data_IF_509197933920
#
_entry.id   IF_509197933920
#
_cell.length_a   1.000
_cell.length_b   1.000
_cell.length_c   1.000
_cell.angle_alpha   90.00
_cell.angle_beta   90.00
_cell.angle_gamma   90.00
#
_symmetry.space_group_name_H-M   'P 1'
#
loop_
_entity.id
_entity.type
_entity.pdbx_description
1 polymer ?
#
# COMPACT_ATOMS: atom_id res chain seq x y z
N UNK A 1 12.15 23.76 11.57
CA UNK A 1 11.24 22.32 11.38
C UNK A 1 11.90 21.29 11.05
N UNK A 2 12.18 19.98 12.02
CA UNK A 2 13.07 19.15 11.35
C UNK A 2 12.30 18.46 10.02
N UNK A 3 13.30 18.24 9.25
CA UNK A 3 12.10 17.55 7.73
C UNK A 3 13.59 16.57 7.34
N UNK A 4 12.81 15.15 7.07
CA UNK A 4 14.03 14.52 6.68
C UNK A 4 14.04 14.55 5.42
N UNK A 5 15.12 14.86 4.64
CA UNK A 5 15.45 15.15 2.83
C UNK A 5 16.17 14.41 2.19
N UNK A 6 16.71 14.19 0.77
CA UNK A 6 17.51 13.80 -0.04
C UNK A 6 17.73 14.77 -1.03
N UNK A 7 18.74 14.74 -1.29
CA UNK A 7 19.56 15.98 -1.98
C UNK A 7 19.89 15.28 -3.46
N UNK A 8 19.75 14.18 -3.96
CA UNK A 8 19.68 13.38 -4.87
C UNK A 8 19.10 11.97 -4.64
N UNK A 9 18.45 11.38 -5.41
CA UNK A 9 18.15 9.86 -5.64
C UNK A 9 19.23 8.83 -5.40
N UNK A 10 18.77 8.21 -4.91
CA UNK A 10 19.75 7.04 -4.45
C UNK A 10 19.14 5.99 -3.22
N UNK A 11 20.13 5.19 -2.61
CA UNK A 11 20.06 3.99 -1.70
C UNK A 11 18.92 5.12 -0.72
N UNK A 12 18.07 4.57 0.09
CA UNK A 12 17.54 5.66 1.32
C UNK A 12 18.38 5.74 2.33
N UNK A 13 18.73 4.54 2.83
CA UNK A 13 20.11 4.55 4.02
C UNK A 13 21.02 5.65 3.80
N UNK A 14 21.67 5.90 2.65
CA UNK A 14 22.19 6.20 2.44
C UNK A 14 22.28 8.23 2.03
N UNK A 15 21.13 8.18 1.10
CA UNK A 15 20.84 9.73 0.82
C UNK A 15 19.85 10.12 2.06
N UNK A 16 19.27 9.99 3.07
CA UNK A 16 18.52 10.79 3.64
C UNK A 16 19.28 11.14 4.79
N UNK A 17 18.52 12.36 4.82
CA UNK A 17 19.09 13.23 6.71
C UNK A 17 17.97 14.04 7.27
N UNK A 18 18.21 13.77 8.19
CA UNK A 18 17.19 15.00 9.13
C UNK A 18 18.03 16.03 9.22
N UNK A 19 17.35 16.92 8.66
CA UNK A 19 17.98 18.71 8.58
C UNK A 19 16.50 19.51 9.07
N UNK A 20 17.04 20.75 9.59
CA UNK A 20 15.91 22.03 10.24
C UNK A 20 15.97 22.94 8.77
N UNK A 21 14.92 23.21 8.57
CA UNK A 21 14.47 23.63 6.99
C UNK A 21 13.79 25.11 7.92
N UNK A 22 13.22 25.99 7.21
CA UNK A 22 12.28 26.85 7.46
C UNK A 22 10.74 26.81 7.20
N UNK A 23 9.50 27.01 8.08
CA UNK A 23 8.76 26.34 8.07
C UNK A 23 7.76 26.78 7.07
N UNK A 24 7.26 26.00 6.35
CA UNK A 24 6.31 26.47 5.30
C UNK A 24 5.20 27.54 5.35
N UNK A 25 5.02 28.43 4.65
CA UNK A 25 3.81 28.93 4.69
C UNK A 25 2.64 28.26 3.37
N UNK A 26 1.33 28.34 3.96
CA UNK A 26 0.31 27.93 3.05
C UNK A 26 -0.23 28.96 2.22
N UNK A 27 -0.15 28.53 0.31
CA UNK A 27 -0.58 29.43 -0.41
C UNK A 27 -2.24 29.06 -0.36
N UNK A 28 -2.83 30.19 -1.39
CA UNK A 28 -4.44 30.21 -1.52
C UNK A 28 -4.75 28.80 -2.29
N UNK A 29 -6.04 28.16 -1.35
CA UNK A 29 -6.11 26.91 -1.55
C UNK A 29 -5.41 25.57 -0.75
N UNK A 30 -4.37 25.94 -0.12
CA UNK A 30 -3.53 25.03 0.48
C UNK A 30 -3.87 25.37 2.26
N UNK A 31 -3.38 24.41 3.20
CA UNK A 31 -3.66 24.19 4.12
C UNK A 31 -2.54 23.91 4.87
N UNK A 32 -1.73 24.15 6.22
CA UNK A 32 -0.53 23.76 6.78
C UNK A 32 -1.00 22.70 8.00
N UNK A 33 -0.43 21.52 7.41
CA UNK A 33 -1.06 20.49 8.37
C UNK A 33 0.29 20.35 9.51
N UNK A 34 0.47 20.13 11.29
CA UNK A 34 1.25 19.92 11.89
C UNK A 34 1.22 18.16 12.02
N UNK A 35 2.16 17.82 12.00
CA UNK A 35 2.06 15.80 11.23
C UNK A 35 1.98 15.56 12.73
N UNK A 36 1.98 14.58 12.95
CA UNK A 36 1.63 13.27 14.06
C UNK A 36 2.29 12.47 13.27
N UNK A 37 2.29 11.82 12.74
CA UNK A 37 2.68 10.42 12.40
C UNK A 37 2.41 10.13 10.77
N UNK A 38 3.76 9.44 9.90
CA UNK A 38 3.65 9.04 8.70
C UNK A 38 4.74 7.27 8.29
N UNK A 39 3.55 6.42 7.66
CA UNK A 39 4.26 5.52 7.32
C UNK A 39 5.22 5.30 6.76
N UNK A 40 6.08 4.33 6.54
CA UNK A 40 7.18 4.38 5.81
C UNK A 40 6.61 3.35 4.53
N UNK A 41 6.15 3.41 3.45
CA UNK A 41 5.37 2.69 2.32
C UNK A 41 6.44 2.71 1.58
N UNK A 42 6.59 1.21 0.25
CA UNK A 42 7.13 0.94 -0.72
C UNK A 42 7.38 2.05 -1.54
N UNK A 43 6.29 2.62 -1.72
CA UNK A 43 6.10 3.80 -3.16
C UNK A 43 6.92 5.02 -2.05
N UNK A 44 7.57 4.86 -0.83
CA UNK A 44 8.44 6.13 -0.57
C UNK A 44 9.72 6.03 -0.53
N UNK A 45 10.31 4.62 -0.55
CA UNK A 45 11.33 3.87 -0.52
C UNK A 45 11.98 3.96 -2.38
N UNK A 46 10.89 3.75 -3.29
CA UNK A 46 10.98 3.81 -4.62
C UNK A 46 11.14 5.32 -5.11
N UNK A 47 10.29 6.48 -4.68
CA UNK A 47 10.80 8.02 -4.76
C UNK A 47 12.07 7.73 -4.22
N UNK A 48 12.25 7.62 -3.53
CA UNK A 48 13.89 8.20 -3.27
C UNK A 48 14.75 7.84 -3.87
N UNK A 49 14.86 6.07 -4.20
CA UNK A 49 15.40 5.77 -5.68
C UNK A 49 15.43 6.16 -7.07
N UNK A 50 14.67 7.19 -7.42
CA UNK A 50 14.09 8.01 -8.40
C UNK A 50 13.29 6.51 -9.52
N UNK A 51 12.94 6.05 -8.55
CA UNK A 51 12.14 4.53 -9.46
C UNK A 51 10.64 4.72 -9.56
N UNK A 52 10.17 6.00 -8.94
CA UNK A 52 8.48 5.96 -9.14
C UNK A 52 8.47 6.95 -10.04
N UNK A 53 7.09 6.74 -10.50
CA UNK A 53 6.52 7.22 -11.66
C UNK A 53 6.96 8.87 -11.30
N UNK A 54 6.45 9.52 -9.92
CA UNK A 54 6.89 11.19 -10.11
C UNK A 54 8.26 11.23 -9.92
N UNK A 55 8.63 12.43 -10.37
CA UNK A 55 10.31 12.24 -10.92
C UNK A 55 10.22 13.17 -9.23
N UNK A 56 11.43 12.77 -8.62
CA UNK A 56 11.91 13.41 -7.38
C UNK A 56 12.46 14.74 -7.68
N UNK A 57 12.22 15.96 -7.40
CA UNK A 57 13.04 17.55 -7.81
C UNK A 57 13.56 17.66 -6.10
N UNK A 58 14.61 17.60 -6.10
CA UNK A 58 15.78 17.46 -5.39
C UNK A 58 16.35 18.92 -5.42
N UNK A 59 16.13 19.46 -4.09
CA UNK A 59 16.17 18.83 -2.68
C UNK A 59 14.69 18.49 -2.30
N UNK A 60 14.44 17.35 -1.90
CA UNK A 60 12.63 17.23 -1.08
C UNK A 60 12.85 16.38 -0.17
N UNK A 61 11.23 16.37 0.65
CA UNK A 61 11.36 15.51 1.39
C UNK A 61 10.08 14.50 1.15
N UNK A 62 10.50 13.29 1.27
CA UNK A 62 9.65 12.45 1.31
C UNK A 62 8.36 12.16 1.83
N UNK A 63 7.57 11.14 1.94
CA UNK A 63 6.48 10.82 2.75
C UNK A 63 4.96 11.33 1.66
N UNK A 64 4.52 10.01 1.08
CA UNK A 64 2.85 10.23 0.56
C UNK A 64 1.64 10.08 0.93
N UNK A 65 1.75 9.55 2.27
CA UNK A 65 0.76 9.59 3.63
C UNK A 65 1.23 9.74 4.93
N UNK A 66 0.10 10.24 6.11
CA UNK A 66 0.34 10.08 7.14
C UNK A 66 -1.15 10.93 8.21
N UNK A 67 -0.87 11.20 8.76
CA UNK A 67 -1.94 12.35 9.83
C UNK A 67 -1.17 13.28 10.36
N UNK A 68 -2.27 14.52 10.88
CA UNK A 68 -1.75 15.77 11.45
C UNK A 68 -2.73 16.71 11.53
N UNK A 69 -2.72 17.68 12.60
CA UNK A 69 -3.80 18.79 12.62
C UNK A 69 -3.54 19.63 11.58
N UNK A 70 -4.62 20.14 11.02
CA UNK A 70 -4.43 21.50 10.23
C UNK A 70 -4.53 22.79 11.03
N UNK A 71 -3.26 23.79 10.93
CA UNK A 71 -2.74 25.01 12.16
C UNK A 71 -2.72 26.07 11.22
N UNK A 72 -2.97 26.00 9.95
CA UNK A 72 -2.97 27.40 9.40
C UNK A 72 -3.67 26.59 7.30
N UNK A 73 -4.38 27.83 7.38
CA UNK A 73 -4.75 27.78 6.02
C UNK A 73 -4.07 29.12 5.13
N UNK A 74 -4.03 29.23 3.67
CA UNK A 74 -3.69 30.14 2.66
C UNK A 74 -4.70 30.21 2.19
N UNK A 75 -6.04 30.19 2.88
CA UNK A 75 -7.58 30.91 2.43
C UNK A 75 -8.44 29.58 1.71
N UNK A 76 -9.54 29.88 1.28
CA UNK A 76 -10.59 29.29 0.30
C UNK A 76 -11.39 28.55 1.60
N UNK A 77 -12.28 27.93 1.27
CA UNK A 77 -13.73 27.67 2.11
C UNK A 77 -13.02 26.17 2.73
N UNK A 78 -12.56 25.06 1.50
CA UNK A 78 -12.09 23.70 2.83
C UNK A 78 -10.90 24.39 3.56
N UNK A 79 -10.29 25.15 3.01
CA UNK A 79 -8.87 25.11 4.26
C UNK A 79 -9.54 25.65 5.76
N UNK A 80 -10.52 26.76 5.39
CA UNK A 80 -11.21 27.27 6.89
C UNK A 80 -11.87 26.43 7.47
N UNK A 81 -13.13 25.38 7.06
CA UNK A 81 -13.49 24.47 7.78
C UNK A 81 -12.41 22.82 8.08
N UNK A 82 -10.96 23.06 7.85
CA UNK A 82 -10.24 22.04 8.20
C UNK A 82 -9.23 22.59 9.52
N UNK A 83 -9.90 23.71 9.59
CA UNK A 83 -8.98 24.47 11.11
C UNK A 83 -8.71 23.70 12.15
N UNK A 84 -7.91 23.42 12.72
CA UNK A 84 -7.68 22.17 13.72
C UNK A 84 -8.67 21.33 14.15
N UNK A 85 -8.30 20.88 13.13
CA UNK A 85 -9.15 18.95 12.77
C UNK A 85 -7.97 18.88 12.20
N UNK A 86 -8.39 16.98 13.35
CA UNK A 86 -7.25 15.83 12.63
C UNK A 86 -7.47 15.27 11.11
N UNK A 87 -6.37 14.99 10.39
CA UNK A 87 -6.88 14.94 9.02
C UNK A 87 -5.88 14.01 8.40
N UNK A 88 -5.95 13.28 7.93
CA UNK A 88 -4.95 11.98 6.77
C UNK A 88 -4.82 13.37 5.64
N UNK A 89 -3.25 12.93 5.59
CA UNK A 89 -2.36 13.49 4.24
C UNK A 89 -2.37 12.90 3.09
N UNK A 90 -2.47 12.88 2.01
CA UNK A 90 -2.64 12.52 1.05
C UNK A 90 -1.68 13.46 -0.09
N UNK A 91 -0.13 13.40 0.41
CA UNK A 91 0.92 14.62 -0.28
C UNK A 91 1.06 13.80 -1.99
N UNK A 92 0.68 13.94 -2.74
CA UNK A 92 1.18 13.24 -4.09
C UNK A 92 2.49 13.58 -4.65
N UNK A 93 3.22 14.59 -4.28
CA UNK A 93 4.62 15.18 -4.35
C UNK A 93 5.36 14.54 -3.39
N UNK A 94 5.08 13.90 -1.75
CA UNK A 94 6.21 13.80 -0.88
C UNK A 94 5.72 15.20 -0.10
N UNK A 95 6.29 15.26 1.58
CA UNK A 95 6.55 16.02 2.40
C UNK A 95 6.02 15.82 3.89
N UNK A 96 5.78 14.73 3.93
CA UNK A 96 5.24 14.30 5.35
C UNK A 96 6.20 13.94 6.15
N UNK A 97 6.92 13.42 5.52
CA UNK A 97 8.42 13.40 6.81
C UNK A 97 8.81 14.52 7.49
N UNK A 98 8.36 15.43 8.01
CA UNK A 98 8.52 16.70 8.62
C UNK A 98 7.45 17.10 9.63
N UNK A 99 7.96 17.72 10.81
CA UNK A 99 7.23 18.37 11.60
C UNK A 99 6.24 19.16 11.10
N UNK A 100 5.92 19.46 9.53
CA UNK A 100 5.01 20.28 8.82
C UNK A 100 4.88 20.10 7.56
N UNK A 101 3.63 19.96 6.82
CA UNK A 101 3.99 19.72 5.35
C UNK A 101 2.50 21.03 4.91
N UNK A 102 2.66 21.25 3.74
CA UNK A 102 1.56 22.48 2.92
C UNK A 102 1.46 21.29 1.83
N UNK A 103 0.11 21.44 2.08
CA UNK A 103 -1.08 20.28 1.10
C UNK A 103 -2.21 21.07 0.45
N UNK A 104 -2.41 20.96 -0.94
CA UNK A 104 -3.92 21.12 -1.27
C UNK A 104 -4.79 20.79 -0.18
N UNK A 105 -5.70 21.82 0.23
CA UNK A 105 -6.77 21.60 0.74
C UNK A 105 -8.00 20.26 0.37
N UNK A 106 -7.65 19.79 -0.50
CA UNK A 106 -8.56 18.88 -1.55
C UNK A 106 -7.63 17.42 -1.64
N UNK A 107 -6.35 17.49 -0.97
CA UNK A 107 -5.90 16.01 -0.63
C UNK A 107 -5.61 16.04 1.12
N UNK A 108 -6.50 16.54 2.12
CA UNK A 108 -6.76 16.14 3.09
C UNK A 108 -7.94 15.53 3.34
N UNK A 109 -8.39 14.82 4.28
CA UNK A 109 -9.43 14.39 4.45
C UNK A 109 -9.47 14.37 6.15
N UNK A 110 -10.56 14.71 6.50
CA UNK A 110 -11.27 14.80 7.98
C UNK A 110 -11.20 13.65 8.09
N UNK A 111 -10.46 13.56 9.32
CA UNK A 111 -10.78 11.49 10.41
C UNK A 111 -11.45 11.90 11.66
N UNK A 112 -12.52 10.97 11.97
CA UNK A 112 -12.96 11.45 13.41
C UNK A 112 -11.97 10.77 14.24
N UNK A 113 -12.02 11.14 15.40
CA UNK A 113 -11.07 10.82 16.61
C UNK A 113 -10.96 9.51 17.65
N UNK A 114 -11.93 8.78 16.62
CA UNK A 114 -12.19 7.34 17.41
C UNK A 114 -10.87 6.54 16.62
N UNK A 115 -10.36 6.80 15.82
CA UNK A 115 -9.15 6.00 14.92
C UNK A 115 -7.77 6.36 16.08
N UNK A 116 -7.04 5.83 16.00
CA UNK A 116 -5.69 5.97 16.95
C UNK A 116 -4.68 6.20 15.88
N UNK A 117 -3.44 7.64 16.08
CA UNK A 117 -2.92 8.03 15.57
C UNK A 117 -2.28 7.04 14.23
N UNK A 118 -1.95 5.88 14.99
CA UNK A 118 -1.51 4.21 14.04
C UNK A 118 -2.38 4.56 12.63
N UNK A 119 -3.52 4.08 13.36
CA UNK A 119 -4.54 3.80 12.28
C UNK A 119 -4.93 4.90 11.27
N UNK A 120 -5.12 6.42 11.95
CA UNK A 120 -5.26 7.26 10.87
C UNK A 120 -3.93 8.15 10.00
N UNK A 121 -2.72 7.77 10.38
CA UNK A 121 -1.48 7.35 9.29
C UNK A 121 -1.02 6.36 8.33
N UNK A 122 -1.78 5.40 8.76
CA UNK A 122 -2.05 4.31 7.81
C UNK A 122 -3.32 4.01 6.76
N UNK A 123 -4.11 5.46 7.10
CA UNK A 123 -5.75 5.07 6.42
C UNK A 123 -6.20 4.78 5.59
N UNK A 124 -5.02 5.34 4.35
CA UNK A 124 -5.55 5.37 2.84
C UNK A 124 -4.97 4.55 2.18
N UNK A 125 -3.44 4.36 2.45
CA UNK A 125 -2.88 3.51 0.96
C UNK A 125 -3.32 1.99 0.77
N UNK A 126 -2.94 1.32 1.54
CA UNK A 126 -3.02 -0.02 1.79
C UNK A 126 -4.76 0.00 1.74
N UNK A 127 -5.44 0.20 3.02
CA UNK A 127 -6.84 0.29 2.36
C UNK A 127 -7.72 0.08 1.52
N UNK A 128 -7.55 1.44 1.10
CA UNK A 128 -7.89 2.04 0.06
C UNK A 128 -8.02 1.26 -1.65
N UNK A 129 -6.41 0.63 -1.36
CA UNK A 129 -5.46 -0.63 -2.44
C UNK A 129 -6.06 -2.24 -2.28
N UNK A 130 -6.36 -2.16 -0.81
CA UNK A 130 -7.17 -3.27 -1.01
C UNK A 130 -8.78 -3.72 -1.52
N UNK A 131 -9.59 -2.76 -0.65
CA UNK A 131 -10.54 -2.43 -1.11
C UNK A 131 -11.29 -2.54 -2.62
N UNK A 132 -10.00 -1.59 -3.29
CA UNK A 132 -10.44 -1.10 -4.60
C UNK A 132 -9.93 -2.10 -5.65
N UNK A 133 -8.86 -2.73 -5.41
CA UNK A 133 -8.37 -4.03 -6.27
C UNK A 133 -9.51 -4.69 -6.58
N UNK A 134 -9.71 -5.74 -5.07
CA UNK A 134 -10.91 -6.87 -4.73
C UNK A 134 -11.89 -6.68 -4.91
N UNK A 135 -13.00 -5.29 -4.77
CA UNK A 135 -14.47 -5.14 -5.06
C UNK A 135 -15.14 -4.48 -5.95
N UNK A 136 -13.92 -3.28 -6.48
CA UNK A 136 -14.28 -2.34 -7.70
C UNK A 136 -13.63 -2.41 -8.60
N UNK A 137 -12.37 -3.24 -8.78
CA UNK A 137 -11.89 -3.30 -9.95
C UNK A 137 -11.94 -5.03 -10.81
N UNK A 138 -11.64 -5.88 -9.69
CA UNK A 138 -11.68 -7.51 -9.85
C UNK A 138 -13.21 -7.63 -9.25
N UNK A 139 -13.58 -7.74 -8.85
CA UNK A 139 -15.38 -7.89 -8.19
C UNK A 139 -15.29 -9.19 -7.69
N UNK A 140 -14.23 -9.35 -6.85
CA UNK A 140 -14.24 -10.97 -6.94
C UNK A 140 -15.48 -11.55 -6.11
N UNK A 141 -16.48 -12.35 -6.39
CA UNK A 141 -17.43 -13.12 -5.70
C UNK A 141 -17.49 -13.74 -4.84
N UNK A 142 -17.75 -13.94 -3.60
CA UNK A 142 -17.96 -14.86 -2.62
C UNK A 142 -17.66 -16.63 -3.27
N UNK A 143 -17.20 -17.19 -2.44
CA UNK A 143 -16.51 -18.48 -3.14
C UNK A 143 -15.40 -18.58 -3.81
N UNK A 144 -15.52 -17.52 -4.51
CA UNK A 144 -14.33 -17.65 -5.66
C UNK A 144 -13.05 -17.44 -4.96
N UNK A 145 -12.04 -18.08 -5.37
CA UNK A 145 -10.49 -17.84 -5.51
C UNK A 145 -10.05 -16.46 -5.63
N UNK A 146 -9.13 -15.61 -5.27
CA UNK A 146 -7.94 -14.71 -5.36
C UNK A 146 -6.34 -15.23 -4.43
N UNK A 147 -5.56 -15.27 -5.80
CA UNK A 147 -4.10 -15.20 -5.77
C UNK A 147 -3.83 -14.36 -5.93
N UNK A 148 -2.60 -14.14 -4.36
CA UNK A 148 -1.97 -13.09 -3.95
C UNK A 148 -0.41 -13.38 -3.69
N UNK A 149 0.50 -12.94 -4.44
CA UNK A 149 1.89 -12.69 -3.87
C UNK A 149 1.77 -11.68 -2.88
N UNK A 150 3.25 -11.40 -2.49
CA UNK A 150 3.72 -11.10 -1.22
C UNK A 150 2.57 -11.20 -0.05
N UNK A 151 2.06 -12.24 0.21
CA UNK A 151 0.37 -12.03 1.26
C UNK A 151 0.92 -11.23 2.48
N UNK A 152 2.11 -11.85 2.93
CA UNK A 152 2.71 -11.28 4.58
C UNK A 152 3.03 -10.03 4.55
N UNK A 153 2.97 -9.03 3.50
CA UNK A 153 2.82 -7.61 3.55
C UNK A 153 1.70 -7.05 4.37
N UNK A 154 1.63 -6.23 5.11
CA UNK A 154 0.44 -4.99 5.49
C UNK A 154 -0.61 -5.62 4.69
N UNK A 155 -1.12 -5.05 3.44
CA UNK A 155 -2.07 -5.01 1.84
C UNK A 155 -2.11 -6.66 2.04
N UNK A 156 -1.34 -7.50 1.51
CA UNK A 156 -1.46 -8.85 1.94
C UNK A 156 -1.81 -9.57 3.38
N UNK A 157 -2.36 -9.13 3.99
CA UNK A 157 -2.55 -9.49 5.54
C UNK A 157 -4.50 -8.41 5.10
N UNK A 158 -4.34 -7.51 5.05
CA UNK A 158 -5.69 -6.73 4.89
C UNK A 158 -6.80 -7.44 4.23
N UNK A 159 -6.32 -8.23 2.96
CA UNK A 159 -6.70 -9.07 1.83
C UNK A 159 -7.05 -10.13 2.16
N UNK A 160 -6.19 -10.89 3.16
CA UNK A 160 -6.74 -12.15 3.67
C UNK A 160 -8.03 -11.74 4.99
N UNK A 161 -7.95 -10.21 5.75
CA UNK A 161 -9.20 -10.70 6.50
C UNK A 161 -10.36 -9.87 5.64
N UNK A 162 -10.02 -8.86 4.36
CA UNK A 162 -11.12 -8.94 3.96
C UNK A 162 -11.96 -9.94 2.91
N UNK A 163 -11.46 -11.12 2.71
CA UNK A 163 -11.41 -12.30 2.65
C UNK A 163 -12.60 -13.14 3.09
N UNK A 164 -12.26 -13.22 4.52
CA UNK A 164 -13.05 -13.59 5.42
C UNK A 164 -14.51 -12.62 5.42
N UNK A 165 -14.35 -11.29 5.54
CA UNK A 165 -15.46 -10.50 5.84
C UNK A 165 -16.35 -10.39 4.81
N UNK A 166 -16.10 -10.75 3.28
CA UNK A 166 -16.87 -10.79 2.25
C UNK A 166 -16.89 -12.05 1.48
N UNK A 167 -16.45 -12.90 1.97
CA UNK A 167 -16.48 -14.46 1.48
C UNK A 167 -15.59 -15.14 0.14
N UNK A 168 -14.40 -14.09 -0.05
CA UNK A 168 -13.62 -14.95 -1.31
C UNK A 168 -12.45 -15.76 -0.42
N UNK A 169 -12.24 -16.76 -1.20
CA UNK A 169 -10.98 -17.44 -0.91
C UNK A 169 -9.72 -16.84 -1.09
N UNK A 170 -8.70 -16.95 -0.37
CA UNK A 170 -7.29 -16.44 -0.56
C UNK A 170 -6.39 -17.90 -1.00
N UNK A 171 -5.71 -17.59 -1.58
CA UNK A 171 -4.30 -18.08 -2.14
C UNK A 171 -3.04 -17.55 -1.79
N UNK A 172 -2.32 -17.64 -0.70
CA UNK A 172 -1.35 -16.80 -0.20
C UNK A 172 0.30 -17.16 -0.44
N UNK A 173 0.98 -16.36 -1.49
CA UNK A 173 2.26 -16.77 -1.71
C UNK A 173 3.05 -15.93 -0.58
N UNK A 174 3.58 -16.74 0.12
CA UNK A 174 5.21 -16.37 1.13
C UNK A 174 6.20 -16.52 0.42
N UNK A 175 7.38 -15.89 1.27
CA UNK A 175 8.76 -16.22 0.25
C UNK A 175 9.13 -17.27 2.09
N UNK A 176 8.58 -17.01 3.02
CA UNK A 176 8.91 -17.73 4.00
C UNK A 176 8.41 -18.69 4.87
N UNK A 177 8.62 -20.03 5.42
CA UNK A 177 7.85 -20.75 6.08
C UNK A 177 7.24 -20.02 7.30
N UNK A 178 7.83 -19.07 7.84
CA UNK A 178 7.48 -18.61 9.35
C UNK A 178 6.48 -17.83 9.20
N UNK A 179 5.94 -17.21 8.10
CA UNK A 179 4.81 -16.46 7.90
C UNK A 179 3.39 -17.43 7.49
N UNK A 180 3.72 -18.75 7.60
CA UNK A 180 2.34 -19.77 6.91
C UNK A 180 1.29 -19.64 8.34
N UNK A 181 1.77 -19.46 9.81
CA UNK A 181 0.80 -20.00 10.46
C UNK A 181 0.20 -18.69 11.07
N UNK A 182 0.90 -18.00 10.91
CA UNK A 182 0.74 -16.35 11.18
C UNK A 182 -0.52 -15.98 10.00
N UNK A 183 -0.43 -16.23 9.03
CA UNK A 183 -0.85 -15.68 7.72
C UNK A 183 -2.52 -17.04 7.78
N UNK A 184 -2.18 -18.09 8.31
CA UNK A 184 -3.34 -19.01 8.47
C UNK A 184 -4.23 -18.62 9.84
N UNK A 185 -3.62 -18.11 10.90
CA UNK A 185 -4.32 -17.43 11.84
C UNK A 185 -5.10 -16.31 11.59
N UNK A 186 -4.75 -15.58 10.82
CA UNK A 186 -5.62 -14.61 10.20
C UNK A 186 -6.78 -14.57 8.99
N UNK A 187 -6.60 -15.94 8.95
CA UNK A 187 -8.18 -17.01 8.39
C UNK A 187 -7.22 -16.83 6.77
N UNK A 188 -5.93 -16.71 6.68
CA UNK A 188 -5.89 -17.38 5.12
C UNK A 188 -6.46 -19.51 4.92
N UNK A 189 -7.07 -18.89 4.04
CA UNK A 189 -7.70 -20.39 3.42
C UNK A 189 -7.03 -21.34 2.64
N UNK A 190 -5.41 -20.92 1.96
CA UNK A 190 -4.47 -21.85 1.91
C UNK A 190 -3.32 -20.38 2.13
N UNK A 191 -1.59 -21.15 2.43
CA UNK A 191 -0.62 -20.14 1.93
C UNK A 191 0.55 -21.11 1.68
N UNK A 192 1.05 -20.69 0.22
CA UNK A 192 2.07 -21.57 -0.18
C UNK A 192 3.06 -20.94 -0.07
N UNK A 193 4.49 -21.40 0.07
CA UNK A 193 5.75 -20.83 0.54
C UNK A 193 6.31 -20.76 -1.08
N UNK A 194 6.95 -20.27 -1.81
CA UNK A 194 7.74 -20.04 -2.68
C UNK A 194 8.89 -18.96 -2.67
N UNK A 195 10.24 -19.31 -2.68
CA UNK A 195 11.40 -18.71 -2.87
C UNK A 195 12.33 -19.13 -3.72
N UNK A 196 11.95 -17.93 -4.67
CA UNK A 196 12.63 -17.89 -6.60
C UNK A 196 13.90 -18.71 -6.25
N UNK A 197 14.70 -18.48 -5.13
CA UNK A 197 16.17 -19.39 -5.23
C UNK A 197 16.01 -20.81 -5.32
N UNK A 198 15.08 -21.19 -4.70
CA UNK A 198 14.82 -22.74 -3.90
C UNK A 198 13.86 -23.49 -4.98
N UNK A 199 12.84 -23.13 -4.92
CA UNK A 199 11.66 -23.32 -5.87
C UNK A 199 11.58 -23.21 -7.16
N UNK A 200 11.21 -24.54 -8.19
CA UNK A 200 10.95 -24.26 -9.34
C UNK A 200 9.38 -23.58 -9.44
N UNK A 201 9.17 -22.87 -10.23
CA UNK A 201 7.88 -21.86 -10.66
C UNK A 201 7.02 -22.91 -11.12
N UNK A 202 6.71 -23.91 -11.92
CA UNK A 202 6.07 -25.29 -11.98
C UNK A 202 5.28 -25.82 -10.90
N UNK A 203 6.23 -25.95 -9.99
CA UNK A 203 5.52 -26.53 -8.52
C UNK A 203 4.43 -25.65 -8.04
N UNK A 204 4.18 -24.32 -8.20
CA UNK A 204 4.07 -23.25 -7.67
C UNK A 204 2.59 -22.88 -8.60
N UNK A 205 2.62 -23.52 -9.93
CA UNK A 205 1.40 -23.49 -11.25
C UNK A 205 0.54 -24.66 -10.73
N UNK A 206 1.68 -25.89 -10.33
CA UNK A 206 0.51 -27.18 -10.22
C UNK A 206 -0.05 -26.80 -8.80
N UNK A 207 0.61 -26.20 -7.61
CA UNK A 207 0.09 -26.06 -6.11
C UNK A 207 -1.15 -25.02 -6.45
N UNK A 208 -0.91 -23.67 -7.13
CA UNK A 208 -1.95 -22.87 -7.35
C UNK A 208 -3.60 -23.78 -8.11
N UNK A 209 -3.11 -24.17 -9.23
CA UNK A 209 -4.06 -24.86 -9.79
C UNK A 209 -4.71 -26.23 -9.17
N UNK A 210 -4.53 -26.60 -8.93
CA UNK A 210 -4.58 -27.68 -7.61
C UNK A 210 -5.83 -27.74 -6.64
N UNK A 211 -5.13 -26.02 -5.79
CA UNK A 211 -5.69 -25.37 -4.60
C UNK A 211 -7.41 -24.78 -5.38
N UNK A 212 -6.93 -23.71 -6.53
CA UNK A 212 -7.82 -23.44 -6.87
C UNK A 212 -9.10 -23.51 -7.77
N UNK A 213 -9.09 -24.65 -8.89
CA UNK A 213 -9.65 -25.36 -9.65
C UNK A 213 -10.49 -25.72 -9.17
N UNK A 214 -11.99 -25.12 -9.30
CA UNK A 214 -13.29 -26.10 -10.00
C UNK A 214 -13.34 -26.72 -10.89
N UNK A 215 -12.59 -27.60 -11.08
CA UNK A 215 -12.67 -28.57 -12.31
C UNK A 215 -11.36 -28.28 -13.51
N UNK A 216 -10.18 -27.75 -12.79
CA UNK A 216 -9.35 -27.83 -14.15
C UNK A 216 -8.86 -26.48 -14.41
N UNK A 217 -10.22 -25.07 -14.23
CA UNK A 217 -10.45 -23.86 -15.36
C UNK A 217 -9.31 -23.12 -15.43
N UNK A 218 -8.23 -23.16 -13.74
CA UNK A 218 -6.94 -21.88 -13.76
C UNK A 218 -8.18 -21.06 -12.46
N UNK A 219 -7.47 -20.21 -12.32
CA UNK A 219 -7.68 -18.98 -10.69
C UNK A 219 -8.57 -18.24 -12.07
N UNK A 220 -9.57 -17.23 -11.61
CA UNK A 220 -10.40 -16.41 -11.85
C UNK A 220 -9.53 -15.05 -11.74
N UNK A 221 -9.11 -14.99 -10.88
CA UNK A 221 -8.77 -13.42 -10.15
C UNK A 221 -7.25 -13.57 -9.01
N UNK A 222 -6.37 -12.57 -9.37
CA UNK A 222 -4.98 -12.89 -8.95
C UNK A 222 -4.76 -11.27 -8.50
N UNK A 223 -3.58 -11.08 -7.99
CA UNK A 223 -3.24 -9.99 -7.94
C UNK A 223 -1.54 -10.22 -7.13
N UNK A 224 -0.92 -9.02 -7.89
CA UNK A 224 1.11 -9.20 -7.69
C UNK A 224 1.38 -7.77 -7.25
N UNK A 225 2.50 -8.33 -6.46
CA UNK A 225 3.40 -6.98 -6.05
C UNK A 225 4.61 -7.24 -6.07
N UNK A 226 5.13 -8.37 -6.67
CA UNK A 226 6.43 -9.03 -6.33
C UNK A 226 6.90 -8.53 -7.79
N UNK A 227 6.35 -9.37 -9.04
CA UNK A 227 6.77 -9.63 -10.25
C UNK A 227 7.77 -10.70 -10.47
N UNK A 228 8.90 -11.09 -11.18
CA UNK A 228 9.63 -11.70 -11.49
C UNK A 228 9.19 -13.57 -11.66
N UNK A 229 9.72 -14.43 -10.93
CA UNK A 229 9.11 -15.94 -11.14
C UNK A 229 7.49 -15.92 -10.70
N UNK A 230 7.68 -15.55 -9.63
CA UNK A 230 6.16 -15.78 -8.93
C UNK A 230 5.05 -15.29 -9.34
N UNK A 231 5.31 -13.84 -9.67
CA UNK A 231 4.14 -12.91 -11.10
C UNK A 231 3.92 -13.84 -12.02
N UNK A 232 5.16 -14.23 -12.38
CA UNK A 232 4.99 -15.03 -13.83
C UNK A 232 4.46 -16.85 -13.90
N UNK A 233 4.70 -17.18 -12.44
CA UNK A 233 3.81 -18.60 -12.60
C UNK A 233 2.26 -18.27 -12.06
N UNK A 234 2.07 -16.77 -11.27
CA UNK A 234 0.27 -16.55 -11.20
C UNK A 234 -0.36 -15.99 -12.55
N UNK A 235 0.83 -15.71 -13.43
CA UNK A 235 0.21 -15.68 -14.82
C UNK A 235 -0.55 -17.00 -15.77
N UNK A 236 0.54 -17.77 -14.86
CA UNK A 236 0.56 -19.41 -16.36
C UNK A 236 -0.38 -20.05 -15.21
N UNK A 237 -0.99 -19.69 -14.23
CA UNK A 237 -1.90 -20.45 -13.62
C UNK A 237 -3.15 -19.96 -13.61
N UNK A 238 -3.56 -18.27 -14.40
CA UNK A 238 -5.36 -18.46 -14.75
C UNK A 238 -6.15 -19.06 -15.67
N UNK A 239 -7.35 -18.94 -15.48
CA UNK A 239 -7.81 -20.11 -16.08
C UNK A 239 -8.64 -18.59 -16.88
N UNK A 240 -10.15 -19.12 -17.88
CA UNK A 240 -10.50 -18.78 -18.89
C UNK A 240 -11.14 -17.19 -18.23
N UNK A 241 -10.93 -16.34 -18.84
CA UNK A 241 -10.88 -15.06 -18.82
C UNK A 241 -10.65 -13.99 -17.04
N UNK A 242 -9.54 -15.33 -16.75
CA UNK A 242 -8.75 -15.25 -15.52
C UNK A 242 -7.90 -13.62 -15.50
N UNK A 243 -8.20 -12.68 -14.37
CA UNK A 243 -7.69 -11.41 -14.51
C UNK A 243 -6.36 -11.44 -13.74
N UNK A 244 -5.46 -11.04 -13.74
CA UNK A 244 -4.15 -10.18 -12.60
C UNK A 244 -4.21 -8.68 -12.79
N UNK A 245 -3.75 -8.89 -11.57
CA UNK A 245 -3.73 -6.78 -11.47
C UNK A 245 -2.04 -7.11 -10.71
N UNK A 246 -1.14 -6.34 -11.67
CA UNK A 246 -0.12 -6.29 -11.22
C UNK A 246 0.19 -4.36 -10.49
N UNK A 247 0.82 -4.89 -9.30
CA UNK A 247 0.59 -3.39 -8.74
C UNK A 247 1.51 -3.06 -8.03
N UNK A 248 2.77 -3.60 -7.87
CA UNK A 248 4.23 -3.23 -7.10
C UNK A 248 5.27 -4.30 -8.21
N UNK A 249 6.07 -3.91 -8.17
CA UNK A 249 7.86 -4.41 -8.19
C UNK A 249 8.91 -4.73 -7.30
N UNK A 250 8.78 -5.69 -6.45
CA UNK A 250 9.20 -5.80 -5.31
C UNK A 250 10.40 -7.00 -5.74
N UNK A 251 10.28 -7.83 -6.57
CA UNK A 251 11.59 -8.26 -7.47
C UNK A 251 12.18 -7.01 -8.46
N UNK A 252 13.45 -6.90 -8.91
CA UNK A 252 13.83 -6.53 -10.03
C UNK A 252 13.87 -7.26 -10.89
N UNK A 253 13.55 -8.77 -11.16
CA UNK A 253 13.38 -9.39 -12.27
C UNK A 253 11.85 -9.23 -12.76
N UNK A 254 12.04 -9.38 -14.22
CA UNK A 254 10.36 -8.99 -15.03
C UNK A 254 9.70 -10.19 -15.16
N UNK A 255 8.33 -9.91 -15.51
CA UNK A 255 7.56 -10.23 -15.71
C UNK A 255 7.79 -11.48 -16.62
N UNK A 256 8.31 -12.74 -16.79
CA UNK A 256 8.42 -13.82 -18.13
C UNK A 256 7.04 -14.80 -18.21
N UNK A 257 6.40 -14.86 -19.46
CA UNK A 257 5.65 -15.89 -19.64
C UNK A 257 5.19 -15.85 -21.41
N UNK A 258 4.84 -16.90 -21.97
CA UNK A 258 4.51 -17.00 -23.27
C UNK A 258 3.43 -16.44 -23.48
N UNK A 259 3.37 -15.34 -24.69
CA UNK A 259 1.90 -15.31 -24.85
C UNK A 259 0.74 -16.03 -25.16
N UNK A 260 0.69 -17.18 -25.57
CA UNK A 260 0.02 -18.35 -25.77
C UNK A 260 -0.67 -18.26 -24.67
N UNK A 261 -0.41 -18.20 -23.58
CA UNK A 261 -0.65 -18.17 -22.03
C UNK A 261 -2.27 -17.44 -22.12
N UNK A 262 -2.16 -16.31 -22.53
CA UNK A 262 -2.84 -15.39 -22.43
C UNK A 262 -3.87 -15.23 -23.89
N UNK A 263 -3.68 -15.62 -25.01
CA UNK A 263 -4.30 -15.80 -25.99
C UNK A 263 -5.31 -17.30 -26.13
N UNK A 264 -4.77 -18.54 -24.76
CA UNK A 264 -5.57 -19.63 -24.99
C UNK A 264 -6.70 -19.58 -23.60
N UNK A 265 -6.25 -18.43 -23.06
CA UNK A 265 -7.43 -18.70 -21.61
C UNK A 265 -8.37 -17.53 -22.27
N UNK A 266 -8.10 -16.38 -22.59
CA UNK A 266 -8.40 -15.49 -22.83
C UNK A 266 -8.36 -14.58 -21.90
N UNK A 267 -6.97 -14.64 -20.89
CA UNK A 267 -7.08 -14.17 -19.77
C UNK A 267 -6.20 -12.81 -19.41
N UNK A 268 -6.48 -11.38 -18.62
CA UNK A 268 -5.73 -10.36 -18.58
C UNK A 268 -4.90 -10.38 -17.69
N UNK A 269 -3.70 -9.24 -17.90
CA UNK A 269 -3.01 -8.85 -16.92
C UNK A 269 -3.04 -6.92 -17.43
N UNK A 270 -3.44 -6.74 -16.30
CA UNK A 270 -3.45 -5.52 -16.04
C UNK A 270 -2.84 -4.64 -14.96
N UNK A 271 -2.07 -3.71 -15.37
CA UNK A 271 -1.42 -2.59 -14.56
C UNK A 271 -2.68 -1.91 -13.26
N UNK A 272 -2.22 -1.86 -12.21
CA UNK A 272 -3.41 -1.23 -11.12
C UNK A 272 -2.52 0.03 -10.16
N UNK A 273 -2.55 1.20 -10.70
CA UNK A 273 -2.34 2.07 -9.66
C UNK A 273 -3.61 2.76 -8.94
N UNK A 274 -3.67 3.13 -7.27
CA UNK A 274 -4.18 3.47 -6.92
C UNK A 274 -4.85 4.81 -7.22
N UNK A 275 -3.88 5.78 -7.23
CA UNK A 275 -3.59 7.42 -7.76
C UNK A 275 -4.68 7.76 -9.18
N UNK A 276 -4.01 7.02 -9.84
CA UNK A 276 -4.70 6.89 -11.29
C UNK A 276 -6.32 6.74 -11.31
N UNK A 277 -6.51 5.15 -10.90
CA UNK A 277 -8.15 4.91 -10.47
C UNK A 277 -8.85 6.24 -9.45
N UNK A 278 -8.20 6.85 -8.70
CA UNK A 278 -8.50 7.82 -7.88
C UNK A 278 -8.79 9.25 -8.37
N UNK A 279 -8.10 9.26 -9.43
CA UNK A 279 -8.19 10.31 -10.37
C UNK A 279 -9.55 10.42 -11.33
N UNK A 280 -9.83 9.03 -11.44
CA UNK A 280 -10.69 8.68 -12.19
C UNK A 280 -12.18 8.75 -11.44
N UNK A 281 -12.76 9.10 -10.77
CA UNK A 281 -13.42 8.41 -9.92
C UNK A 281 -14.03 9.56 -9.22
N UNK A 282 -15.75 9.71 -8.99
CA UNK A 282 -16.50 10.81 -8.62
C UNK A 282 -16.23 11.64 -7.20
N UNK A 283 -16.91 12.25 -6.86
CA UNK A 283 -16.63 13.06 -5.29
C UNK A 283 -17.38 11.94 -4.07
N UNK A 284 -18.76 11.62 -5.06
CA UNK A 284 -19.54 10.89 -4.01
C UNK A 284 -18.65 9.45 -3.99
N UNK A 285 -18.60 8.81 -4.88
CA UNK A 285 -17.65 7.65 -4.66
C UNK A 285 -16.32 7.73 -3.47
N UNK A 286 -15.86 8.52 -3.89
CA UNK A 286 -14.77 9.01 -2.58
C UNK A 286 -15.01 9.17 -1.21
N UNK A 287 -16.37 9.39 -1.36
CA UNK A 287 -16.93 9.98 0.41
C UNK A 287 -17.18 8.67 0.57
N UNK A 288 -18.03 7.82 0.04
CA UNK A 288 -18.62 6.61 0.58
C UNK A 288 -17.29 5.63 0.65
N UNK A 289 -15.95 5.85 -0.18
CA UNK A 289 -14.73 4.78 0.00
C UNK A 289 -14.62 5.05 1.26
N UNK A 290 -14.18 6.27 1.62
CA UNK A 290 -13.88 6.95 3.28
C UNK A 290 -14.49 6.21 4.01
N UNK A 291 -15.76 6.46 4.03
CA UNK A 291 -17.13 6.10 5.15
C UNK A 291 -16.82 4.14 5.89
N UNK A 292 -16.54 4.24 4.33
CA UNK A 292 -16.45 2.21 4.21
C UNK A 292 -15.05 2.04 5.02
N UNK A 293 -13.94 2.41 4.42
CA UNK A 293 -12.78 2.14 5.11
C UNK A 293 -12.82 2.35 6.69
N UNK A 294 -13.37 3.29 6.87
CA UNK A 294 -13.38 3.60 8.67
C UNK A 294 -13.98 2.65 9.28
N UNK A 295 -14.91 2.32 8.51
CA UNK A 295 -15.86 0.73 9.32
C UNK A 295 -14.87 -0.02 9.26
N UNK A 296 -14.58 -0.46 8.16
CA UNK A 296 -13.31 -1.57 8.24
C UNK A 296 -12.00 -1.65 8.43
N UNK A 297 -11.30 -0.41 8.95
CA UNK A 297 -10.18 -0.32 10.45
C UNK A 297 -11.04 -0.34 11.10
N UNK A 298 -11.90 0.04 11.97
CA UNK A 298 -12.27 0.23 13.02
C UNK A 298 -12.56 -1.04 13.47
N UNK A 299 -13.15 -2.33 12.55
CA UNK A 299 -13.44 -3.40 13.05
C UNK A 299 -12.11 -4.06 12.90
N UNK A 300 -11.16 -3.64 13.00
CA UNK A 300 -9.92 -4.53 12.46
C UNK A 300 -9.81 -5.06 11.05
N UNK A 301 -10.87 -4.88 10.46
CA UNK A 301 -10.32 -5.58 8.76
C UNK A 301 -9.27 -5.43 8.14
N UNK A 302 -9.30 -3.64 7.81
CA UNK A 302 -8.03 -2.97 7.12
C UNK A 302 -7.29 -2.42 7.89
N UNK A 303 -7.49 -2.42 9.03
CA UNK A 303 -5.67 -2.55 9.95
C UNK A 303 -3.97 -2.34 9.85
N UNK A 304 -4.12 -1.49 9.92
CA UNK A 304 -2.45 -1.79 9.85
C UNK A 304 -1.82 -2.55 11.15
N UNK A 305 -1.27 -3.00 10.77
CA UNK A 305 -0.22 -3.77 12.21
C UNK A 305 1.13 -3.30 12.31
N UNK A 306 1.60 -1.76 13.60
CA UNK A 306 2.54 -1.38 13.35
C UNK A 306 3.83 -1.83 14.56
N UNK A 307 4.79 -2.89 13.38
CA UNK A 307 6.09 -3.45 13.51
C UNK A 307 7.14 -2.69 15.20
N UNK A 308 7.39 -1.01 14.53
CA UNK A 308 8.14 -0.38 14.93
C UNK A 308 7.94 1.03 14.49
N UNK A 309 8.33 1.78 16.05
CA UNK A 309 8.06 3.75 15.66
C UNK A 309 9.27 4.20 15.99
N UNK A 310 9.51 5.25 15.24
CA UNK A 310 10.99 5.90 15.19
C UNK A 310 10.39 7.49 15.24
N UNK A 311 11.59 8.03 15.35
CA UNK A 311 11.45 9.43 15.42
C UNK A 311 12.02 10.19 13.93
N UNK A 312 11.74 11.17 13.63
CA UNK A 312 12.58 11.65 12.45
C UNK A 312 14.13 11.82 12.59
N UNK A 313 15.07 11.81 13.63
CA UNK A 313 16.73 11.62 13.67
C UNK A 313 16.34 10.29 13.85
N UNK A 314 15.66 9.28 13.74
CA UNK A 314 16.35 7.62 13.51
C UNK A 314 15.64 6.98 12.28
N UNK A 315 15.91 8.13 11.34
CA UNK A 315 15.24 7.97 9.46
C UNK A 315 16.47 6.72 9.02
N UNK A 316 17.25 6.74 9.36
CA UNK A 316 18.28 5.71 8.94
C UNK A 316 17.99 4.24 9.46
N UNK A 317 17.43 3.89 10.70
CA UNK A 317 17.11 2.74 11.72
C UNK A 317 15.79 2.61 10.84
N UNK A 318 14.96 3.35 10.70
CA UNK A 318 13.92 3.56 10.26
C UNK A 318 13.43 3.01 9.11
N UNK A 319 14.37 3.03 7.96
CA UNK A 319 14.29 2.63 6.62
C UNK A 319 14.73 1.66 6.74
N UNK A 320 15.42 1.08 7.18
CA UNK A 320 16.44 -0.47 7.28
C UNK A 320 15.25 -1.65 8.02
N UNK A 321 14.68 -1.00 9.28
CA UNK A 321 13.58 -1.34 9.29
C UNK A 321 12.49 -1.89 8.14
N UNK A 322 12.10 -0.79 7.69
CA UNK A 322 10.91 -0.73 6.47
C UNK A 322 11.38 -1.72 5.36
N UNK A 323 12.79 -2.19 5.32
CA UNK A 323 13.32 -2.79 4.14
C UNK A 323 13.72 -4.49 4.34
N UNK A 324 13.79 -4.45 5.92
CA UNK A 324 13.64 -5.73 6.67
C UNK A 324 12.54 -6.22 6.59
N UNK A 325 12.47 -7.83 5.49
CA UNK A 325 11.49 -8.26 4.95
C UNK A 325 10.90 -9.38 6.49
N UNK A 326 12.27 -9.76 7.69
CA UNK A 326 12.00 -10.32 8.13
C UNK A 326 10.53 -9.20 10.14
N UNK A 327 10.73 -8.21 9.40
CA UNK A 327 9.61 -7.40 10.46
C UNK A 327 8.25 -7.27 9.84
N UNK A 328 7.53 -7.91 10.63
CA UNK A 328 6.24 -8.07 10.71
C UNK A 328 5.06 -6.90 10.71
N UNK A 329 4.71 -6.40 9.63
CA UNK A 329 4.10 -4.93 9.79
C UNK A 329 4.73 -3.66 9.34
N UNK A 330 4.02 -2.72 9.66
CA UNK A 330 4.68 -0.92 8.90
C UNK A 330 5.57 -0.88 10.13
N UNK A 331 6.46 0.38 9.91
CA UNK A 331 7.52 1.08 10.44
C UNK A 331 6.64 2.54 10.33
N UNK A 332 6.88 3.22 11.61
CA UNK A 332 5.81 4.61 11.45
C UNK A 332 6.85 5.30 11.94
N UNK A 333 7.01 6.33 11.77
CA UNK A 333 7.81 7.87 11.83
C UNK A 333 6.17 8.27 12.57
N UNK A 334 6.60 8.86 14.25
CA UNK A 334 6.52 9.31 14.85
C UNK A 334 6.65 10.86 15.12
N UNK A 335 5.80 11.89 14.94
CA UNK A 335 6.10 13.01 14.67
C UNK A 335 6.26 13.46 15.81
N UNK A 336 4.88 14.18 15.95
CA UNK A 336 4.48 14.64 17.34
C UNK A 336 3.59 14.18 17.94
N UNK A 337 3.06 14.12 19.60
CA UNK A 337 1.98 14.08 20.33
C UNK A 337 0.61 14.45 19.59
N UNK A 338 -0.16 13.28 19.51
CA UNK A 338 -1.59 14.15 19.25
C UNK A 338 -2.25 15.09 19.85
#
# INVERSE_FOLDING_TARGET
MNAVQFQKTGEPFAVLKTLEIDRPVPKAGEVLVRMLATPINPSDLMYIRGRYTVPAQCPTTPGFEGVGVVEASGGGLRGRLFMKRRVVVLNRRGGNWADYAVVPATEVIPISSCLSVEQAATFFVNPATAWVMTREVLKVPQGQWLVQTAAGSALGRMIIRLGQTTGFKTFNIVRRESQVEELRSLGADHVEVFDEAKNMPDALIASIRRTTSISGAGVGFAIDAVGGAAGSAVIQSLGHHGRMLAYGTLSNEPLSFSPRVLMTTSSKVEGFWLGRFMAGVSLPFKLSLVRRLTKLIDAGVLSTEIARTCTLNQIQDAVKAAEDSSVAGKVLLRIAEA
#
